data_IF_221561126992
#
_entry.id   IF_221561126992
#
_cell.length_a   1.000
_cell.length_b   1.000
_cell.length_c   1.000
_cell.angle_alpha   90.00
_cell.angle_beta   90.00
_cell.angle_gamma   90.00
#
_symmetry.space_group_name_H-M   'P 1'
#
loop_
_entity.id
_entity.type
_entity.pdbx_description
1 polymer ?
#
# COMPACT_ATOMS: atom_id res chain seq x y z
N UNK A 1 93.67 -14.35 34.71
CA UNK A 1 93.82 -13.45 34.49
C UNK A 1 94.33 -13.34 32.54
N UNK A 2 94.10 -12.18 31.98
CA UNK A 2 93.78 -11.03 32.17
C UNK A 2 92.04 -11.13 31.32
N UNK A 3 91.17 -9.73 31.25
CA UNK A 3 91.30 -8.71 31.93
C UNK A 3 91.79 -7.60 30.36
N UNK A 4 90.51 -6.81 29.96
CA UNK A 4 90.67 -5.44 29.40
C UNK A 4 89.50 -5.65 28.39
N UNK A 5 88.45 -5.30 27.78
CA UNK A 5 88.00 -3.45 27.56
C UNK A 5 87.75 -2.68 26.52
N UNK A 6 86.65 -2.70 25.91
CA UNK A 6 86.27 -1.68 25.74
C UNK A 6 84.47 -1.56 24.82
N UNK A 7 83.45 -1.18 25.12
CA UNK A 7 82.51 -0.31 25.18
C UNK A 7 81.98 -0.51 23.86
N UNK A 8 80.42 -0.44 24.27
CA UNK A 8 78.95 -0.49 24.08
C UNK A 8 78.77 0.03 22.45
N UNK A 9 78.05 -0.69 22.16
CA UNK A 9 77.04 -0.18 21.02
C UNK A 9 75.84 -0.80 21.04
N UNK A 10 74.59 0.10 20.51
CA UNK A 10 73.15 0.20 20.44
C UNK A 10 72.79 -1.51 19.79
N UNK A 11 72.07 -2.44 20.33
CA UNK A 11 70.88 -3.34 19.65
C UNK A 11 69.58 -2.96 20.09
N UNK A 12 69.17 -2.09 19.01
CA UNK A 12 67.47 -1.70 18.76
C UNK A 12 66.69 -2.98 18.96
N UNK A 13 65.63 -2.55 20.11
CA UNK A 13 64.49 -4.03 19.96
C UNK A 13 63.63 -3.66 18.34
N UNK A 14 63.83 -5.07 17.91
CA UNK A 14 62.79 -4.99 16.80
C UNK A 14 61.32 -4.74 17.11
N UNK A 15 60.28 -3.66 15.90
CA UNK A 15 59.17 -2.91 15.51
C UNK A 15 58.36 -4.42 15.78
N UNK A 16 57.03 -4.07 17.09
CA UNK A 16 55.97 -5.30 16.92
C UNK A 16 54.90 -3.74 16.84
N UNK A 17 55.22 -3.49 14.97
CA UNK A 17 53.91 -2.49 14.52
C UNK A 17 53.65 -3.79 13.49
N UNK A 18 52.08 -4.48 13.70
CA UNK A 18 50.85 -5.04 12.67
C UNK A 18 50.25 -5.33 13.30
N UNK A 19 49.26 -4.04 14.26
CA UNK A 19 48.01 -4.29 14.80
C UNK A 19 47.35 -3.36 14.94
N UNK A 20 47.62 -2.87 13.62
CA UNK A 20 45.58 -1.98 13.47
C UNK A 20 45.07 -1.51 12.06
N UNK A 21 45.08 -2.72 10.96
CA UNK A 21 43.98 -2.71 10.17
C UNK A 21 43.13 -3.76 9.89
N UNK A 22 42.49 -4.33 10.75
CA UNK A 22 41.42 -4.85 10.26
C UNK A 22 40.01 -4.33 11.19
N UNK A 23 38.87 -4.13 10.63
CA UNK A 23 37.38 -3.78 11.36
C UNK A 23 37.73 -2.25 11.22
N UNK A 24 36.90 -1.92 10.02
CA UNK A 24 36.41 -0.66 9.52
C UNK A 24 35.11 -1.13 8.59
N UNK A 25 34.51 -2.07 8.82
CA UNK A 25 33.51 -2.07 8.23
C UNK A 25 31.77 -3.26 8.28
N UNK A 26 31.70 -2.62 9.40
CA UNK A 26 30.76 -2.65 9.98
C UNK A 26 29.96 -1.54 10.87
N UNK A 27 29.29 -0.39 9.97
CA UNK A 27 28.56 0.01 10.80
C UNK A 27 27.48 0.87 9.27
N UNK A 28 27.72 0.44 8.39
CA UNK A 28 26.01 0.25 7.27
C UNK A 28 25.14 -0.34 7.70
N UNK A 29 24.67 -0.19 8.49
CA UNK A 29 23.37 -0.90 8.90
C UNK A 29 22.16 -0.66 7.49
N UNK A 30 22.37 -1.35 6.93
CA UNK A 30 21.52 -1.60 6.14
C UNK A 30 20.35 -1.76 6.86
N UNK A 31 19.42 -1.38 6.84
CA UNK A 31 17.76 -1.02 7.98
C UNK A 31 16.97 -2.27 7.21
N UNK A 32 16.88 -3.05 7.50
CA UNK A 32 15.82 -4.48 6.99
C UNK A 32 14.90 -3.60 6.25
N UNK A 33 14.14 -4.43 5.03
CA UNK A 33 13.24 -4.07 4.83
C UNK A 33 12.19 -4.34 5.10
N UNK A 34 11.15 -3.41 5.27
CA UNK A 34 9.37 -3.80 6.03
C UNK A 34 8.99 -2.79 6.23
N UNK A 35 7.88 -3.19 7.23
CA UNK A 35 6.81 -1.65 7.16
C UNK A 35 6.34 -2.03 8.54
N UNK A 36 5.89 -0.61 9.14
CA UNK A 36 5.04 -0.23 10.30
C UNK A 36 3.97 0.18 10.07
N UNK A 37 2.94 -0.61 10.67
CA UNK A 37 1.91 0.27 10.40
C UNK A 37 1.59 1.57 10.94
N UNK A 38 1.08 2.72 11.00
CA UNK A 38 0.74 4.19 11.09
C UNK A 38 -0.53 4.09 11.16
N UNK A 39 -1.18 4.72 12.91
CA UNK A 39 -2.36 4.95 12.70
C UNK A 39 -2.68 6.45 11.84
N UNK A 40 -1.97 6.81 10.86
CA UNK A 40 -2.60 7.82 10.22
C UNK A 40 -1.71 7.98 8.79
N UNK A 41 -2.35 8.27 7.95
CA UNK A 41 -1.53 7.98 6.08
C UNK A 41 -0.50 8.40 6.31
N UNK A 42 0.34 8.08 5.85
CA UNK A 42 2.30 8.64 6.25
C UNK A 42 2.32 9.50 4.23
N UNK A 43 2.15 10.64 4.18
CA UNK A 43 2.27 11.55 3.31
C UNK A 43 2.98 10.88 2.31
N UNK A 44 1.99 10.31 1.20
CA UNK A 44 2.54 9.80 -0.45
C UNK A 44 2.45 10.93 -1.41
N UNK A 45 2.17 12.15 -1.16
CA UNK A 45 2.28 13.58 -1.81
C UNK A 45 2.29 14.49 -0.73
N UNK A 46 2.67 15.27 -1.48
CA UNK A 46 3.03 16.86 -0.69
C UNK A 46 1.56 17.40 -0.02
N UNK A 47 0.30 17.00 -0.54
CA UNK A 47 -1.10 17.17 0.08
C UNK A 47 -1.49 16.34 0.71
N UNK A 48 -0.76 15.51 1.73
CA UNK A 48 -1.77 14.99 2.50
C UNK A 48 -1.37 15.22 3.99
N UNK A 49 -0.68 16.57 4.68
CA UNK A 49 -0.78 17.35 5.69
C UNK A 49 -1.96 17.66 6.30
N UNK A 50 -3.31 18.35 5.07
CA UNK A 50 -4.55 18.81 5.82
C UNK A 50 -5.00 17.46 6.04
N UNK A 51 -5.15 15.93 5.47
CA UNK A 51 -6.04 15.02 5.47
C UNK A 51 -5.73 14.56 6.98
N UNK A 52 -5.19 14.68 7.83
CA UNK A 52 -4.34 13.98 8.71
C UNK A 52 -4.22 14.75 9.91
N UNK A 53 -4.88 15.73 10.33
CA UNK A 53 -5.32 16.61 11.50
C UNK A 53 -6.83 16.37 11.94
N UNK A 54 -7.53 15.21 12.10
CA UNK A 54 -8.64 15.48 12.62
C UNK A 54 -9.32 16.38 13.54
N UNK A 55 -8.28 17.85 14.16
CA UNK A 55 -8.88 19.01 14.55
C UNK A 55 -8.38 20.00 14.18
N UNK A 56 -7.76 19.70 12.40
CA UNK A 56 -7.86 20.85 11.27
C UNK A 56 -8.05 20.55 10.07
N UNK A 57 -9.00 21.09 10.09
CA UNK A 57 -9.71 21.35 8.31
C UNK A 57 -8.20 21.98 7.50
N UNK A 58 -8.60 21.85 6.03
CA UNK A 58 -7.83 22.44 5.18
C UNK A 58 -8.50 23.89 4.72
N UNK A 59 -7.55 24.61 4.73
CA UNK A 59 -7.52 26.09 4.18
C UNK A 59 -8.81 26.37 3.74
N UNK A 60 -9.39 25.16 2.37
CA UNK A 60 -9.78 25.72 1.28
C UNK A 60 -11.73 24.94 2.23
N UNK A 61 -11.63 24.11 3.11
CA UNK A 61 -12.66 23.60 3.77
C UNK A 61 -13.02 24.70 4.69
N UNK A 62 -12.05 25.13 5.51
CA UNK A 62 -12.54 26.05 6.65
C UNK A 62 -13.26 27.26 5.44
N UNK A 63 -12.57 27.72 4.31
CA UNK A 63 -13.32 28.56 3.83
C UNK A 63 -14.76 28.33 3.28
N UNK A 64 -15.01 27.15 2.85
CA UNK A 64 -16.03 27.06 2.30
C UNK A 64 -17.17 26.81 3.07
N UNK A 65 -16.83 26.43 4.48
CA UNK A 65 -17.59 26.16 5.90
C UNK A 65 -17.95 28.18 5.99
N UNK A 66 -16.93 28.52 6.52
CA UNK A 66 -17.09 29.98 6.84
C UNK A 66 -18.39 30.79 6.18
N UNK A 67 -18.05 30.80 4.44
CA UNK A 67 -18.93 31.41 4.05
C UNK A 67 -20.49 31.13 4.15
N UNK A 68 -20.58 29.82 4.57
CA UNK A 68 -21.87 29.26 4.87
C UNK A 68 -22.28 29.87 6.06
N UNK A 69 -21.76 30.09 6.56
CA UNK A 69 -21.67 30.25 8.12
C UNK A 69 -22.57 29.05 9.37
N UNK A 70 -21.45 27.91 8.92
CA UNK A 70 -21.91 26.89 9.71
C UNK A 70 -20.28 26.20 10.75
N UNK A 71 -18.82 27.34 11.13
CA UNK A 71 -18.38 26.91 11.69
C UNK A 71 -18.54 26.45 13.23
N UNK A 72 -19.83 26.49 13.65
CA UNK A 72 -20.59 26.43 14.98
C UNK A 72 -20.10 24.60 14.98
N UNK A 73 -21.24 24.23 13.85
CA UNK A 73 -21.20 23.17 13.61
C UNK A 73 -20.06 21.81 13.73
N UNK A 74 -19.13 22.30 13.18
CA UNK A 74 -18.32 21.41 12.35
C UNK A 74 -18.15 20.62 14.04
N UNK A 75 -18.00 21.14 15.68
CA UNK A 75 -17.53 20.42 16.82
C UNK A 75 -18.87 20.11 17.33
N UNK A 76 -20.08 20.75 17.07
CA UNK A 76 -20.71 19.97 17.49
C UNK A 76 -21.82 19.11 17.39
N UNK A 77 -21.91 19.27 15.50
CA UNK A 77 -22.65 18.35 15.28
C UNK A 77 -22.10 18.11 13.51
N UNK A 78 -21.23 17.61 13.59
CA UNK A 78 -20.53 17.43 12.23
C UNK A 78 -21.24 16.29 11.03
N UNK A 79 -22.45 15.42 11.21
CA UNK A 79 -23.38 14.74 10.66
C UNK A 79 -24.24 15.72 9.53
N UNK A 80 -24.35 17.07 11.11
CA UNK A 80 -25.53 18.03 10.32
C UNK A 80 -24.84 19.48 9.61
N UNK A 81 -23.45 19.46 9.47
CA UNK A 81 -22.21 20.37 9.36
C UNK A 81 -22.32 19.33 7.69
N UNK A 82 -21.98 18.08 7.22
CA UNK A 82 -22.26 17.39 6.23
C UNK A 82 -23.53 17.31 5.48
N UNK A 83 -24.63 17.53 6.23
CA UNK A 83 -25.67 17.53 5.07
C UNK A 83 -26.11 18.74 4.80
N UNK A 84 -25.52 19.75 5.32
CA UNK A 84 -25.70 21.18 5.20
C UNK A 84 -24.50 21.16 3.82
N UNK A 85 -23.49 21.28 4.11
CA UNK A 85 -22.41 21.08 2.76
C UNK A 85 -22.98 20.63 1.77
N UNK A 86 -23.93 19.45 1.73
CA UNK A 86 -24.37 18.55 0.74
C UNK A 86 -25.38 18.98 -0.05
N UNK A 87 -25.67 20.47 0.55
CA UNK A 87 -27.56 20.69 0.20
C UNK A 87 -26.91 21.43 -1.15
N UNK A 88 -27.65 20.88 -2.52
CA UNK A 88 -27.46 22.01 -4.03
C UNK A 88 -25.81 20.96 -4.48
N UNK A 89 -25.33 20.20 -3.67
CA UNK A 89 -23.93 20.01 -4.17
C UNK A 89 -24.36 18.91 -5.75
N UNK A 90 -25.29 18.25 -6.03
CA UNK A 90 -25.95 17.63 -7.14
C UNK A 90 -25.71 18.50 -8.22
N UNK A 91 -26.26 19.60 -8.17
CA UNK A 91 -26.49 21.24 -9.35
C UNK A 91 -24.96 21.53 -9.50
N UNK A 92 -24.47 21.07 -8.88
CA UNK A 92 -22.77 21.84 -8.04
C UNK A 92 -21.81 21.44 -9.48
N UNK A 93 -20.55 22.21 -10.02
CA UNK A 93 -19.65 21.78 -10.35
C UNK A 93 -18.72 20.63 -9.97
N UNK A 94 -18.03 19.83 -10.35
CA UNK A 94 -17.60 18.68 -10.10
C UNK A 94 -16.55 19.36 -8.87
N UNK A 95 -15.82 20.57 -9.17
CA UNK A 95 -14.92 21.25 -8.23
C UNK A 95 -15.40 22.10 -7.59
N UNK A 96 -16.64 21.63 -6.85
CA UNK A 96 -17.14 22.83 -5.85
C UNK A 96 -16.04 22.32 -4.23
N UNK A 97 -15.65 23.56 -3.92
CA UNK A 97 -15.22 23.16 -2.45
C UNK A 97 -15.76 22.72 -1.25
N UNK A 98 -17.21 22.91 -1.41
CA UNK A 98 -17.90 21.95 -0.60
C UNK A 98 -18.11 20.84 -0.23
N UNK A 99 -17.51 20.10 -1.71
CA UNK A 99 -16.98 18.60 -1.60
C UNK A 99 -15.69 18.33 -0.80
N UNK A 100 -15.26 18.94 -0.77
CA UNK A 100 -13.71 18.52 -0.32
C UNK A 100 -13.96 18.89 1.48
N UNK A 101 -14.65 19.40 1.68
CA UNK A 101 -15.07 20.16 3.13
C UNK A 101 -15.70 19.06 3.86
N UNK A 102 -17.01 18.37 2.62
CA UNK A 102 -17.79 17.64 3.38
C UNK A 102 -17.06 16.18 3.62
N UNK A 103 -15.97 15.79 2.50
CA UNK A 103 -15.71 14.76 2.48
C UNK A 103 -14.06 15.09 3.85
N UNK A 104 -13.65 15.61 3.84
CA UNK A 104 -12.41 16.04 5.14
C UNK A 104 -13.24 15.76 6.48
N UNK A 105 -14.56 16.34 6.47
CA UNK A 105 -15.53 15.77 7.71
C UNK A 105 -15.72 14.26 8.03
N UNK A 106 -16.06 13.74 7.17
CA UNK A 106 -16.80 12.39 6.91
C UNK A 106 -15.49 12.02 7.09
N UNK A 107 -14.26 11.81 6.24
CA UNK A 107 -13.18 11.36 6.61
C UNK A 107 -12.48 11.04 7.85
N UNK A 108 -12.63 12.09 8.75
CA UNK A 108 -12.28 12.38 10.20
C UNK A 108 -13.11 11.67 10.93
N UNK A 109 -14.88 11.77 10.88
CA UNK A 109 -15.26 11.35 11.91
C UNK A 109 -15.56 9.68 11.54
N UNK A 110 -15.85 9.60 10.37
CA UNK A 110 -14.77 7.86 9.67
C UNK A 110 -13.68 6.86 10.31
N UNK A 111 -12.48 8.10 10.82
CA UNK A 111 -11.36 7.86 11.42
C UNK A 111 -11.55 7.30 13.15
N UNK A 112 -12.38 8.22 12.93
CA UNK A 112 -12.95 7.92 14.95
C UNK A 112 -13.83 6.74 15.41
N UNK A 113 -14.38 6.19 14.14
CA UNK A 113 -15.44 5.57 14.35
C UNK A 113 -14.63 3.93 13.76
N UNK A 114 -13.56 3.94 13.15
CA UNK A 114 -12.84 2.52 12.36
C UNK A 114 -12.85 1.47 13.62
N UNK A 115 -12.26 1.63 14.34
CA UNK A 115 -11.61 0.63 15.64
C UNK A 115 -13.29 0.11 16.14
N UNK A 116 -14.04 0.99 16.90
CA UNK A 116 -15.07 0.08 17.36
C UNK A 116 -16.22 0.11 17.04
N UNK A 117 -16.75 0.46 15.74
CA UNK A 117 -17.55 0.67 14.84
C UNK A 117 -17.54 0.86 13.24
N UNK A 118 -17.21 -0.39 12.59
CA UNK A 118 -16.01 -0.73 11.35
C UNK A 118 -16.99 -0.31 10.08
N UNK A 119 -18.54 -1.10 10.59
CA UNK A 119 -19.40 -1.09 9.82
C UNK A 119 -20.10 0.71 9.57
N UNK A 120 -20.35 1.59 10.57
CA UNK A 120 -20.70 3.23 10.26
C UNK A 120 -19.26 3.68 9.98
N UNK A 121 -17.88 3.08 10.12
CA UNK A 121 -16.80 3.76 9.21
C UNK A 121 -17.07 3.63 8.13
N UNK A 122 -17.41 2.63 7.78
CA UNK A 122 -17.17 1.93 6.35
C UNK A 122 -18.16 2.89 5.64
N UNK A 123 -19.86 2.99 6.08
CA UNK A 123 -20.61 4.17 5.79
C UNK A 123 -20.50 5.29 5.32
N UNK A 124 -19.94 6.13 6.64
CA UNK A 124 -19.52 7.37 5.96
C UNK A 124 -17.95 7.46 5.65
N UNK A 125 -17.00 6.40 5.33
CA UNK A 125 -15.94 6.16 3.80
C UNK A 125 -16.66 6.49 2.74
N UNK A 126 -17.62 5.40 2.67
CA UNK A 126 -18.58 5.36 1.16
C UNK A 126 -19.20 6.97 0.80
N UNK A 127 -19.79 7.53 1.66
CA UNK A 127 -20.35 9.01 1.55
C UNK A 127 -18.82 9.68 1.35
N UNK A 128 -18.13 10.02 1.78
CA UNK A 128 -16.91 10.51 2.15
C UNK A 128 -16.63 10.32 0.22
N UNK A 129 -15.91 8.99 -0.34
CA UNK A 129 -15.59 8.48 -1.74
C UNK A 129 -17.02 8.97 -2.76
N UNK A 130 -18.32 9.03 -2.39
CA UNK A 130 -19.64 9.41 -3.40
C UNK A 130 -19.56 10.76 -3.17
N UNK A 131 -19.47 12.04 -2.79
CA UNK A 131 -18.97 13.38 -2.66
C UNK A 131 -17.85 13.68 -3.48
N UNK A 132 -16.93 13.15 -3.14
CA UNK A 132 -15.34 13.16 -4.74
C UNK A 132 -15.74 12.50 -5.74
N UNK A 133 -16.07 11.75 -5.73
CA UNK A 133 -16.30 10.97 -7.04
C UNK A 133 -16.63 11.75 -8.76
N UNK A 134 -17.29 12.63 -8.18
CA UNK A 134 -17.44 13.87 -9.73
C UNK A 134 -16.14 14.27 -10.16
N UNK A 135 -15.51 14.91 -8.89
CA UNK A 135 -14.51 15.56 -9.10
C UNK A 135 -13.18 14.45 -9.47
N UNK A 136 -13.16 13.53 -9.17
CA UNK A 136 -11.89 12.74 -9.41
C UNK A 136 -12.54 12.16 -10.81
N UNK A 137 -13.51 11.83 -10.93
CA UNK A 137 -13.87 11.39 -12.40
C UNK A 137 -13.23 12.71 -13.66
N UNK A 138 -13.17 13.71 -13.03
CA UNK A 138 -12.86 15.02 -14.10
C UNK A 138 -11.23 15.22 -14.49
N UNK A 139 -10.84 14.47 -13.46
CA UNK A 139 -9.22 14.97 -13.26
C UNK A 139 -8.56 13.60 -13.94
N UNK A 140 -8.62 14.50 -15.44
CA UNK A 140 -8.31 13.52 -16.58
C UNK A 140 -6.52 12.78 -17.05
N UNK A 141 -5.79 13.73 -16.64
CA UNK A 141 -4.15 13.23 -16.55
C UNK A 141 -3.51 14.27 -15.71
N UNK A 142 -3.67 14.24 -14.32
CA UNK A 142 -2.96 15.47 -13.25
C UNK A 142 -1.66 14.03 -12.69
N UNK A 143 -0.83 14.60 -13.01
CA UNK A 143 0.63 14.46 -12.40
C UNK A 143 0.31 14.89 -10.91
N UNK A 144 -0.36 15.60 -10.68
CA UNK A 144 -0.47 16.26 -9.56
C UNK A 144 -1.98 16.22 -8.86
N UNK A 145 -2.44 15.29 -8.30
CA UNK A 145 -3.24 14.67 -8.10
C UNK A 145 -4.68 16.40 -6.85
N UNK A 146 -5.42 16.33 -7.45
CA UNK A 146 -5.83 17.09 -6.95
C UNK A 146 -6.67 16.96 -5.61
N UNK A 147 -6.80 17.51 -4.51
CA UNK A 147 -7.20 16.91 -3.10
C UNK A 147 -8.06 16.55 -3.18
N UNK A 148 -9.30 16.82 -3.94
CA UNK A 148 -10.73 15.75 -4.10
C UNK A 148 -10.38 13.95 -5.05
N UNK A 149 -9.13 14.38 -5.59
CA UNK A 149 -8.88 12.72 -5.99
C UNK A 149 -7.90 12.19 -4.93
N UNK A 150 -7.16 13.14 -4.03
CA UNK A 150 -6.58 12.41 -3.16
C UNK A 150 -7.35 11.60 -1.75
N UNK A 151 -8.40 12.39 -1.70
CA UNK A 151 -9.58 12.64 -0.43
C UNK A 151 -10.38 11.14 -1.38
N UNK A 152 -10.68 10.75 -2.44
CA UNK A 152 -11.25 9.72 -3.30
C UNK A 152 -10.68 8.67 -2.60
N UNK A 153 -9.23 8.50 -3.59
CA UNK A 153 -8.81 7.54 -3.10
C UNK A 153 -7.91 7.24 -1.51
N UNK A 154 -8.35 7.88 -0.89
CA UNK A 154 -8.18 7.18 0.59
C UNK A 154 -9.48 6.85 0.90
N UNK A 155 -10.47 7.54 0.91
CA UNK A 155 -11.88 6.96 1.13
C UNK A 155 -12.08 5.38 0.11
N UNK A 156 -11.82 5.18 -0.81
CA UNK A 156 -11.50 3.67 -1.70
C UNK A 156 -10.96 2.76 -0.98
N UNK A 157 -9.64 3.25 -0.74
CA UNK A 157 -8.77 2.15 0.46
C UNK A 157 -9.01 1.68 1.60
N UNK A 158 -9.78 2.85 2.09
CA UNK A 158 -10.30 2.21 3.84
C UNK A 158 -11.37 1.58 3.58
N UNK A 159 -12.69 2.04 2.89
CA UNK A 159 -13.77 1.65 2.39
C UNK A 159 -13.26 -0.10 2.27
N UNK A 160 -12.16 -0.08 1.49
CA UNK A 160 -12.58 -1.45 0.43
C UNK A 160 -11.97 -2.06 1.90
N UNK A 161 -10.75 -1.99 2.96
CA UNK A 161 -10.45 -2.73 3.50
C UNK A 161 -10.99 -3.09 4.77
N UNK A 162 -12.36 -2.26 5.44
CA UNK A 162 -13.59 -1.83 6.31
C UNK A 162 -14.41 -3.18 5.56
N UNK A 163 -14.63 -3.21 4.17
CA UNK A 163 -15.34 -4.04 3.52
C UNK A 163 -15.12 -5.33 3.20
N UNK A 164 -13.78 -5.60 3.00
CA UNK A 164 -13.09 -7.10 3.12
C UNK A 164 -13.23 -7.42 4.71
N UNK A 165 -12.73 -6.71 5.87
CA UNK A 165 -13.03 -7.04 7.18
C UNK A 165 -14.45 -7.86 7.55
N UNK A 166 -15.24 -7.02 6.73
CA UNK A 166 -16.67 -7.63 7.29
C UNK A 166 -17.15 -8.35 6.50
N UNK A 167 -16.92 -8.55 5.24
CA UNK A 167 -17.59 -9.60 4.04
C UNK A 167 -16.73 -11.05 4.55
N UNK A 168 -15.53 -10.83 4.91
CA UNK A 168 -14.08 -11.60 5.37
C UNK A 168 -13.79 -11.95 3.94
N UNK A 169 -13.90 -11.25 2.97
CA UNK A 169 -13.53 -11.67 1.65
C UNK A 169 -14.44 -12.01 0.80
N UNK A 170 -15.72 -12.32 1.17
CA UNK A 170 -17.16 -12.89 0.55
C UNK A 170 -18.07 -11.65 -0.25
N UNK A 171 -19.06 -12.06 -1.32
CA UNK A 171 -19.42 -10.86 -2.22
C UNK A 171 -20.70 -9.99 -1.10
N UNK A 172 -21.12 -10.98 -0.23
CA UNK A 172 -22.21 -10.34 0.37
C UNK A 172 -22.49 -8.92 0.41
N UNK A 173 -23.65 -7.86 0.32
CA UNK A 173 -23.20 -6.50 0.77
C UNK A 173 -23.43 -5.87 2.21
N UNK A 174 -22.08 -5.63 2.47
CA UNK A 174 -22.29 -4.56 3.43
C UNK A 174 -23.21 -3.56 3.97
N UNK A 175 -23.58 -2.93 4.99
CA UNK A 175 -24.19 -1.80 4.80
C UNK A 175 -23.65 -0.80 6.06
N UNK A 176 -23.77 0.63 6.02
CA UNK A 176 -23.06 1.50 6.58
C UNK A 176 -24.02 2.73 7.06
N UNK A 177 -24.01 3.06 7.98
CA UNK A 177 -25.10 4.39 8.12
C UNK A 177 -24.03 5.80 7.94
N UNK A 178 -24.56 6.57 7.09
CA UNK A 178 -24.00 8.08 7.12
C UNK A 178 -24.95 9.44 7.33
N UNK A 179 -24.40 10.45 7.11
CA UNK A 179 -25.01 11.43 7.94
C UNK A 179 -25.92 11.84 6.37
N UNK A 180 -25.48 11.35 5.28
CA UNK A 180 -26.28 11.21 3.98
C UNK A 180 -27.17 10.12 3.56
N UNK A 181 -27.84 9.17 4.02
CA UNK A 181 -28.39 8.15 4.40
C UNK A 181 -27.38 6.43 4.81
N UNK A 182 -28.15 5.65 4.91
CA UNK A 182 -27.38 4.11 4.49
C UNK A 182 -26.44 4.09 2.89
N UNK A 183 -25.52 3.95 2.93
CA UNK A 183 -24.61 3.78 1.39
C UNK A 183 -24.39 1.82 2.33
N UNK A 184 -24.46 1.24 0.75
CA UNK A 184 -23.99 -0.28 0.79
C UNK A 184 -22.89 -0.51 -0.44
N UNK A 185 -22.38 -1.67 -0.08
CA UNK A 185 -21.02 -1.81 -1.00
C UNK A 185 -21.03 -3.25 -0.84
N UNK A 186 -20.81 -4.09 -2.13
CA UNK A 186 -20.59 -5.42 -2.87
C UNK A 186 -19.25 -5.35 -3.53
N UNK A 187 -18.79 -6.47 -3.76
CA UNK A 187 -17.32 -6.35 -4.28
C UNK A 187 -17.63 -7.15 -5.65
N UNK A 188 -17.27 -6.79 -6.89
CA UNK A 188 -17.41 -6.98 -8.09
C UNK A 188 -15.98 -7.58 -8.41
N UNK A 189 -16.03 -8.91 -9.26
CA UNK A 189 -14.94 -9.33 -9.72
C UNK A 189 -15.28 -9.92 -11.21
N UNK A 190 -16.17 -9.81 -11.58
CA UNK A 190 -16.82 -9.94 -13.24
C UNK A 190 -15.74 -9.56 -14.00
N UNK A 191 -14.96 -8.09 -14.06
CA UNK A 191 -14.12 -7.66 -14.91
C UNK A 191 -12.71 -8.09 -15.17
N UNK A 192 -12.32 -7.93 -16.18
CA UNK A 192 -10.88 -8.80 -16.67
C UNK A 192 -9.76 -8.09 -15.54
N UNK A 193 -8.93 -8.44 -15.51
CA UNK A 193 -7.37 -8.12 -14.22
C UNK A 193 -7.93 -7.41 -13.00
N UNK A 194 -9.05 -7.71 -12.69
CA UNK A 194 -9.53 -7.65 -11.45
C UNK A 194 -9.74 -8.99 -10.44
N UNK A 195 -9.09 -8.68 -9.35
CA UNK A 195 -8.93 -9.93 -8.31
C UNK A 195 -10.34 -10.24 -7.46
N UNK A 196 -10.56 -11.60 -7.32
CA UNK A 196 -11.61 -11.94 -6.33
C UNK A 196 -10.92 -11.81 -4.60
N UNK A 197 -11.78 -11.20 -4.04
CA UNK A 197 -11.47 -10.74 -2.16
C UNK A 197 -10.93 -12.07 -1.90
N UNK A 198 -11.66 -13.33 -2.57
CA UNK A 198 -11.69 -14.22 -1.92
C UNK A 198 -10.28 -14.80 -1.83
N UNK A 199 -9.17 -14.17 -2.90
CA UNK A 199 -7.91 -14.74 -3.32
C UNK A 199 -7.27 -14.28 -1.93
N UNK A 200 -7.53 -13.03 -1.09
CA UNK A 200 -6.57 -12.50 -0.02
C UNK A 200 -7.12 -12.83 1.27
N UNK A 201 -6.34 -12.84 1.82
CA UNK A 201 -6.35 -13.42 3.82
C UNK A 201 -6.54 -11.97 4.58
N UNK A 202 -5.74 -10.54 3.76
CA UNK A 202 -5.54 -9.56 4.26
C UNK A 202 -5.19 -8.51 3.09
N UNK A 203 -5.99 -7.19 3.28
CA UNK A 203 -5.36 -6.23 2.54
C UNK A 203 -5.57 -5.09 3.55
N UNK A 204 -4.02 -4.37 3.39
CA UNK A 204 -3.73 -3.94 3.88
C UNK A 204 -3.48 -1.89 3.37
N UNK A 205 -3.93 -0.88 3.86
CA UNK A 205 -4.21 0.18 3.15
C UNK A 205 -2.41 0.68 3.45
N UNK A 206 -1.98 0.69 1.78
CA UNK A 206 -0.90 1.04 1.38
C UNK A 206 -0.36 2.15 2.33
N UNK A 207 -0.73 3.21 1.85
CA UNK A 207 -0.54 4.93 2.36
C UNK A 207 -0.78 4.70 4.15
N UNK A 208 -1.44 3.54 5.01
CA UNK A 208 -1.04 3.63 6.59
C UNK A 208 0.39 2.61 6.80
N UNK A 209 0.92 1.89 6.18
CA UNK A 209 2.11 1.14 5.70
C UNK A 209 3.38 1.85 5.48
N UNK A 210 4.48 2.04 7.14
CA UNK A 210 5.47 2.91 6.21
C UNK A 210 6.97 1.83 5.75
N UNK A 211 6.88 2.14 5.18
CA UNK A 211 7.52 1.52 4.30
C UNK A 211 9.44 1.51 4.40
N UNK A 212 10.06 1.09 4.99
CA UNK A 212 11.56 1.13 5.16
C UNK A 212 12.66 0.31 4.41
N UNK A 213 13.65 0.61 4.39
CA UNK A 213 14.52 -0.82 3.40
C UNK A 213 14.88 -0.58 2.04
N UNK A 214 13.83 -0.46 1.40
CA UNK A 214 13.74 0.48 -0.16
C UNK A 214 14.53 1.69 -0.05
N UNK A 215 15.20 1.78 -1.36
CA UNK A 215 16.06 3.35 -1.47
C UNK A 215 14.70 4.13 -2.37
N UNK A 216 13.90 3.41 -2.84
CA UNK A 216 12.97 4.36 -3.18
C UNK A 216 11.59 3.65 -2.85
N UNK A 217 10.26 4.45 -2.88
CA UNK A 217 9.20 4.33 -2.65
C UNK A 217 8.26 4.39 -3.80
N UNK A 218 7.77 3.28 -4.88
CA UNK A 218 7.68 3.55 -6.17
C UNK A 218 6.05 3.20 -6.00
N UNK A 219 5.90 4.94 -6.63
CA UNK A 219 4.08 4.98 -6.33
C UNK A 219 3.74 5.47 -7.85
N UNK A 220 2.39 5.15 -8.42
CA UNK A 220 1.70 5.62 -9.40
C UNK A 220 0.86 6.22 -9.32
N UNK A 221 0.71 7.57 -9.14
CA UNK A 221 -0.41 8.86 -9.45
C UNK A 221 -1.55 7.75 -10.35
N UNK A 222 -2.66 7.94 -10.00
CA UNK A 222 -4.25 7.88 -10.62
C UNK A 222 -5.35 7.91 -9.94
N UNK A 223 -6.40 6.90 -10.14
CA UNK A 223 -7.79 6.84 -9.52
C UNK A 223 -7.81 5.37 -8.88
N UNK A 224 -8.43 5.60 -7.92
CA UNK A 224 -8.67 4.67 -6.73
C UNK A 224 -7.32 4.39 -5.58
N UNK A 225 -8.10 4.05 -4.44
CA UNK A 225 -7.40 3.64 -3.27
C UNK A 225 -6.02 2.58 -3.28
N UNK A 226 -4.74 2.87 -2.80
CA UNK A 226 -3.48 1.62 -3.21
C UNK A 226 -3.73 0.68 -2.26
N UNK A 227 -4.16 -0.58 -2.11
CA UNK A 227 -3.50 -1.33 -1.06
C UNK A 227 -2.76 -2.78 -1.51
N UNK A 228 -1.87 -3.16 -0.23
CA UNK A 228 -1.29 -4.35 -0.17
C UNK A 228 -2.09 -5.94 -0.46
N UNK A 229 -1.84 -6.89 -0.71
CA UNK A 229 -3.10 -7.88 -0.97
C UNK A 229 -1.93 -8.65 -0.39
N UNK A 230 -2.62 -9.91 0.53
CA UNK A 230 -1.84 -10.55 0.95
C UNK A 230 -2.55 -12.32 0.84
N UNK A 231 -1.73 -12.60 0.06
CA UNK A 231 -1.89 -14.21 -0.35
C UNK A 231 -0.98 -15.08 0.48
N UNK A 232 -1.29 -15.68 1.37
CA UNK A 232 -0.81 -17.16 2.59
C UNK A 232 -0.75 -17.97 1.65
N UNK A 233 0.20 -18.89 1.79
CA UNK A 233 0.71 -20.28 1.56
C UNK A 233 0.06 -21.41 2.00
N UNK A 234 -1.38 -21.60 2.16
CA UNK A 234 -1.90 -22.21 2.77
C UNK A 234 -1.70 -23.66 2.35
N UNK A 235 -2.06 -24.89 2.99
CA UNK A 235 -2.05 -25.96 2.27
C UNK A 235 -2.65 -26.83 1.20
N UNK A 236 -4.20 -25.95 0.93
CA UNK A 236 -4.59 -25.39 -0.40
C UNK A 236 -3.97 -24.97 -1.49
N UNK A 237 -3.71 -23.94 -1.08
CA UNK A 237 -3.30 -22.94 -1.77
C UNK A 237 -2.08 -23.75 -2.64
N UNK A 238 -1.06 -24.10 -1.71
CA UNK A 238 -0.13 -24.85 -2.24
C UNK A 238 -0.23 -26.44 -3.09
N UNK A 239 -1.40 -26.55 -2.86
CA UNK A 239 -1.75 -28.16 -3.88
C UNK A 239 -1.76 -27.67 -4.40
N UNK A 240 -2.89 -26.46 -5.06
CA UNK A 240 -3.33 -25.85 -6.29
C UNK A 240 -2.44 -25.24 -7.03
N UNK A 241 -1.20 -24.72 -6.58
CA UNK A 241 -0.06 -24.34 -7.27
C UNK A 241 1.12 -23.99 -6.39
N UNK A 242 1.91 -25.08 -7.22
CA UNK A 242 3.29 -25.49 -7.19
C UNK A 242 4.23 -24.38 -6.89
N UNK A 243 3.75 -23.51 -7.86
CA UNK A 243 5.02 -22.04 -7.62
C UNK A 243 4.63 -21.45 -6.58
N UNK A 244 3.76 -21.41 -5.81
CA UNK A 244 3.63 -20.60 -4.91
C UNK A 244 4.42 -20.54 -3.43
N UNK A 245 5.33 -19.79 -3.61
CA UNK A 245 6.21 -19.57 -2.22
C UNK A 245 5.68 -19.92 -0.46
N UNK A 246 6.17 -20.60 0.05
CA UNK A 246 6.03 -21.37 1.14
C UNK A 246 5.59 -20.27 2.18
N UNK A 247 6.33 -18.69 2.03
CA UNK A 247 5.61 -17.68 2.69
C UNK A 247 4.28 -16.94 2.15
N UNK A 248 3.77 -17.05 0.96
CA UNK A 248 2.75 -16.46 0.25
C UNK A 248 3.22 -15.72 -0.49
N UNK A 249 2.23 -14.52 -1.11
CA UNK A 249 2.80 -13.30 -1.92
C UNK A 249 2.04 -12.23 -1.02
N UNK A 250 2.62 -10.89 -1.50
CA UNK A 250 1.83 -9.56 -1.21
C UNK A 250 2.17 -9.27 -2.66
N UNK A 251 0.96 -8.71 -3.16
CA UNK A 251 0.98 -7.75 -4.13
C UNK A 251 0.39 -6.45 -4.22
N UNK A 252 0.73 -5.62 -5.49
CA UNK A 252 -0.16 -4.30 -5.16
C UNK A 252 -1.45 -4.60 -5.52
N UNK A 253 -2.52 -3.37 -5.11
CA UNK A 253 -3.88 -3.94 -5.30
C UNK A 253 -4.69 -2.55 -5.95
N UNK A 254 -5.19 -2.53 -6.36
CA UNK A 254 -6.41 -0.94 -6.44
C UNK A 254 -7.65 -1.03 -6.20
N UNK A 255 -8.15 0.03 -5.11
CA UNK A 255 -9.59 -0.53 -5.20
C UNK A 255 -9.99 0.75 -5.65
N UNK A 256 -11.52 0.83 -6.52
CA UNK A 256 -12.26 1.20 -7.23
C UNK A 256 -14.04 1.24 -7.06
N UNK A 257 -14.33 2.39 -6.53
CA UNK A 257 -15.93 2.23 -6.54
C UNK A 257 -16.69 2.99 -7.24
N UNK A 258 -17.36 2.39 -7.83
CA UNK A 258 -18.70 2.64 -9.11
C UNK A 258 -19.90 2.89 -8.40
N UNK A 259 -20.44 4.46 -8.02
CA UNK A 259 -21.71 4.58 -7.99
C UNK A 259 -23.00 4.47 -8.92
N UNK A 260 -23.78 3.65 -8.48
CA UNK A 260 -25.70 3.76 -9.35
C UNK A 260 -26.21 5.05 -9.29
N UNK A 261 -26.97 5.95 -10.16
CA UNK A 261 -27.75 7.13 -9.39
C UNK A 261 -29.18 6.59 -8.60
N UNK A 262 -29.36 5.04 -8.87
CA UNK A 262 -30.54 4.53 -7.75
C UNK A 262 -29.62 4.02 -6.60
N UNK A 263 -29.64 4.75 -5.28
CA UNK A 263 -29.02 4.61 -4.37
C UNK A 263 -29.61 2.89 -3.40
N UNK A 264 -30.62 2.52 -4.01
CA UNK A 264 -31.05 1.13 -3.81
C UNK A 264 -30.24 -0.15 -3.98
N UNK A 265 -29.41 0.10 -5.31
CA UNK A 265 -28.14 -0.85 -6.29
C UNK A 265 -26.91 -0.29 -4.94
N UNK A 266 -26.53 -1.29 -4.12
CA UNK A 266 -25.27 -1.53 -3.99
C UNK A 266 -23.80 -0.86 -4.82
N UNK A 267 -23.24 0.26 -3.96
CA UNK A 267 -22.03 0.31 -4.66
C UNK A 267 -20.96 -1.14 -5.00
N UNK A 268 -20.45 -0.85 -5.81
CA UNK A 268 -20.06 -1.57 -6.60
C UNK A 268 -17.95 -1.42 -6.25
N UNK A 269 -17.44 -2.44 -5.37
CA UNK A 269 -16.60 -2.64 -5.21
C UNK A 269 -15.49 -3.65 -5.78
N UNK A 270 -14.13 -2.84 -6.79
CA UNK A 270 -13.15 -3.42 -7.25
C UNK A 270 -12.31 -3.31 -6.84
N UNK A 271 -11.23 -4.42 -7.01
CA UNK A 271 -9.76 -4.25 -7.00
C UNK A 271 -9.50 -5.28 -8.28
N UNK A 272 -8.35 -3.89 -8.47
CA UNK A 272 -7.46 -4.37 -9.36
C UNK A 272 -6.19 -4.89 -9.58
N UNK A 273 -6.06 -5.74 -10.44
CA UNK A 273 -4.72 -6.13 -10.50
C UNK A 273 -3.44 -4.98 -11.33
N UNK A 274 -2.75 -4.71 -10.81
CA UNK A 274 -2.18 -3.30 -11.24
C UNK A 274 -1.05 -3.95 -11.94
N UNK A 275 -0.26 -4.65 -11.72
CA UNK A 275 0.52 -5.89 -12.71
C UNK A 275 -0.01 -6.43 -13.50
N UNK A 276 -1.48 -6.76 -13.67
CA UNK A 276 -1.61 -7.24 -15.17
C UNK A 276 -2.34 -5.87 -15.74
N UNK A 277 -2.81 -4.86 -15.40
CA UNK A 277 -3.59 -4.00 -15.88
C UNK A 277 -3.42 -2.94 -15.46
N UNK A 278 -2.58 -1.74 -15.67
CA UNK A 278 -2.34 -0.58 -14.77
C UNK A 278 -3.54 0.76 -15.11
N UNK A 279 -4.57 0.70 -16.24
CA UNK A 279 -5.57 1.05 -16.74
C UNK A 279 -7.04 0.73 -16.22
N UNK A 280 -8.24 1.72 -16.06
CA UNK A 280 -9.51 0.81 -15.69
C UNK A 280 -10.73 1.96 -16.28
N UNK A 281 -11.74 1.46 -16.94
CA UNK A 281 -12.82 2.31 -17.63
C UNK A 281 -13.60 2.16 -16.35
N UNK A 282 -13.76 4.02 -15.64
CA UNK A 282 -14.68 4.59 -14.54
C UNK A 282 -15.05 6.11 -15.09
N UNK A 283 -16.29 6.07 -14.53
CA UNK A 283 -17.35 6.88 -15.15
C UNK A 283 -17.50 7.15 -16.70
N UNK A 284 -17.36 6.12 -17.27
CA UNK A 284 -17.41 6.22 -19.06
C UNK A 284 -15.84 6.66 -19.52
N UNK A 285 -15.08 6.19 -18.95
CA UNK A 285 -13.55 7.10 -19.13
C UNK A 285 -12.50 5.65 -18.97
N UNK A 286 -11.41 5.93 -19.29
CA UNK A 286 -10.00 5.28 -19.11
C UNK A 286 -9.69 6.38 -17.98
N UNK A 287 -8.95 5.82 -16.87
CA UNK A 287 -8.12 6.17 -16.41
C UNK A 287 -7.01 5.10 -15.95
N UNK A 288 -5.77 5.78 -15.46
CA UNK A 288 -4.64 5.04 -14.98
C UNK A 288 -4.60 5.02 -13.65
N UNK A 289 -4.78 3.84 -13.15
CA UNK A 289 -5.05 3.39 -11.33
C UNK A 289 -3.91 3.84 -10.56
N UNK A 290 -4.18 4.48 -9.52
CA UNK A 290 -3.09 4.58 -8.69
C UNK A 290 -2.56 3.36 -8.06
N UNK A 291 -1.07 3.35 -7.90
CA UNK A 291 -0.42 2.01 -7.13
C UNK A 291 0.56 2.29 -6.32
N UNK A 292 0.86 1.40 -5.41
CA UNK A 292 2.13 1.59 -4.59
C UNK A 292 2.54 0.08 -4.63
N UNK A 293 3.87 -0.54 -5.41
CA UNK A 293 4.48 -1.29 -5.80
C UNK A 293 5.68 -1.31 -4.65
N UNK A 294 5.81 -0.41 -3.84
CA UNK A 294 6.95 -0.96 -2.71
C UNK A 294 6.28 -1.40 -1.42
N UNK A 295 5.54 -1.49 -0.86
CA UNK A 295 4.10 -1.53 0.17
C UNK A 295 4.56 -2.69 -0.19
N UNK A 296 3.35 -3.87 -0.69
CA UNK A 296 3.14 -5.20 -0.62
C UNK A 296 4.64 -5.83 -0.65
N UNK A 297 5.86 -5.43 -1.30
CA UNK A 297 7.44 -6.36 -1.12
C UNK A 297 7.43 -6.08 0.37
N UNK A 298 7.63 -5.08 1.06
CA UNK A 298 7.53 -4.38 2.33
C UNK A 298 6.88 -5.28 3.30
N UNK A 299 5.62 -5.56 2.92
CA UNK A 299 4.69 -6.04 3.87
C UNK A 299 5.04 -7.83 3.98
N UNK A 300 5.30 -8.20 2.69
CA UNK A 300 6.09 -9.68 2.90
C UNK A 300 7.29 -9.81 3.31
N UNK A 301 8.15 -8.93 3.47
CA UNK A 301 9.58 -9.25 4.37
C UNK A 301 8.94 -8.97 5.98
N UNK A 302 7.73 -8.05 6.30
CA UNK A 302 7.30 -7.89 7.52
C UNK A 302 6.83 -9.43 8.22
N UNK A 303 5.87 -10.00 7.20
CA UNK A 303 5.16 -11.13 7.95
C UNK A 303 6.42 -12.36 8.29
N UNK A 304 6.82 -12.33 6.96
CA UNK A 304 8.32 -13.52 6.64
C UNK A 304 9.46 -13.14 6.16
N UNK A 305 10.50 -12.54 7.18
CA UNK A 305 11.19 -12.04 7.45
C UNK A 305 12.86 -12.87 6.67
N UNK A 306 13.01 -12.44 5.15
CA UNK A 306 13.81 -13.15 4.62
C UNK A 306 15.30 -13.52 5.05
N UNK A 307 15.91 -12.59 5.68
CA UNK A 307 16.61 -12.54 6.29
C UNK A 307 17.21 -13.15 7.10
N UNK A 308 16.67 -13.85 7.79
CA UNK A 308 16.92 -14.49 9.42
C UNK A 308 17.08 -16.41 8.62
N UNK A 309 16.78 -16.23 7.92
CA UNK A 309 16.69 -17.87 7.15
C UNK A 309 17.62 -17.97 6.31
N UNK A 310 18.51 -17.42 5.30
CA UNK A 310 19.83 -17.38 4.19
C UNK A 310 20.78 -18.00 4.95
N UNK A 311 20.95 -17.62 5.95
CA UNK A 311 22.26 -17.98 6.88
C UNK A 311 22.53 -19.27 7.31
N UNK A 312 21.22 -19.64 7.53
CA UNK A 312 21.00 -20.75 8.45
C UNK A 312 21.13 -22.29 7.25
N UNK A 313 20.08 -21.89 5.94
CA UNK A 313 20.45 -22.37 4.70
C UNK A 313 21.70 -22.97 4.39
N UNK A 314 22.63 -21.85 4.71
CA UNK A 314 23.98 -22.78 3.89
C UNK A 314 24.82 -23.53 4.96
N UNK A 315 24.55 -23.27 6.13
CA UNK A 315 25.34 -24.69 7.21
C UNK A 315 24.57 -25.90 7.22
N UNK A 316 23.13 -25.50 7.01
CA UNK A 316 22.20 -26.80 7.36
C UNK A 316 21.72 -27.44 5.51
N UNK A 317 22.01 -27.12 4.78
CA UNK A 317 21.69 -27.66 3.27
C UNK A 317 20.50 -28.30 3.36
N UNK A 318 20.47 -29.90 4.42
CA UNK A 318 19.69 -30.75 4.21
C UNK A 318 18.43 -30.63 4.99
N UNK A 319 18.45 -29.17 5.76
CA UNK A 319 17.02 -29.05 6.30
C UNK A 319 16.36 -27.94 5.11
N UNK A 320 17.13 -27.79 3.90
CA UNK A 320 16.21 -26.65 3.51
C UNK A 320 16.24 -27.24 2.09
N UNK A 321 16.45 -28.32 1.37
CA UNK A 321 16.11 -29.58 0.32
C UNK A 321 14.63 -29.27 0.03
N UNK A 322 13.79 -29.64 0.87
CA UNK A 322 12.14 -29.08 0.11
C UNK A 322 11.64 -27.96 0.20
N UNK A 323 12.54 -26.85 0.60
CA UNK A 323 12.32 -25.26 0.29
C UNK A 323 12.96 -24.67 -1.40
N UNK A 324 13.84 -25.94 -2.20
CA UNK A 324 14.16 -25.54 -3.38
C UNK A 324 13.54 -26.08 -4.48
N UNK A 325 13.23 -24.80 -5.38
CA UNK A 325 12.29 -24.11 -6.01
C UNK A 325 12.25 -23.15 -6.85
N UNK A 326 11.23 -23.16 -7.84
CA UNK A 326 11.30 -21.86 -8.81
C UNK A 326 9.87 -21.34 -8.16
N UNK A 327 10.02 -20.01 -7.42
CA UNK A 327 8.84 -19.31 -6.97
C UNK A 327 7.87 -18.17 -7.61
N UNK A 328 6.92 -18.00 -7.68
CA UNK A 328 6.22 -16.87 -8.04
C UNK A 328 6.32 -15.90 -7.10
N UNK A 329 6.35 -14.47 -8.15
CA UNK A 329 6.17 -13.14 -6.34
C UNK A 329 4.95 -12.45 -7.07
N UNK A 330 4.48 -13.13 -8.07
CA UNK A 330 2.58 -11.95 -8.89
C UNK A 330 2.14 -13.35 -8.93
N UNK A 331 0.45 -13.25 -9.23
CA UNK A 331 -0.43 -14.22 -9.70
C UNK A 331 -0.24 -14.19 -11.23
N UNK A 332 -0.32 -16.08 -11.38
CA UNK A 332 0.21 -15.90 -12.89
C UNK A 332 -0.78 -16.01 -13.95
N UNK A 333 -0.11 -15.40 -15.28
CA UNK A 333 -0.50 -14.67 -16.14
C UNK A 333 -0.20 -15.37 -17.23
N UNK A 334 -0.60 -16.18 -18.22
CA UNK A 334 -0.18 -16.84 -19.54
C UNK A 334 0.18 -15.77 -20.58
N UNK A 335 -0.10 -14.25 -20.51
CA UNK A 335 0.30 -13.43 -21.90
C UNK A 335 1.45 -12.76 -21.13
N UNK A 336 2.01 -13.13 -20.29
CA UNK A 336 2.94 -12.60 -19.87
C UNK A 336 4.41 -13.19 -20.32
N UNK A 337 6.03 -12.73 -20.33
CA UNK A 337 7.05 -13.82 -20.43
C UNK A 337 7.55 -14.05 -19.08
N UNK A 338 7.94 -14.92 -18.62
CA UNK A 338 8.81 -15.17 -17.50
C UNK A 338 10.45 -15.08 -17.27
N UNK A 339 10.23 -14.18 -16.61
CA UNK A 339 11.85 -14.45 -15.93
C UNK A 339 12.14 -14.72 -14.67
N UNK A 340 13.08 -15.80 -14.50
CA UNK A 340 13.77 -16.21 -13.84
C UNK A 340 15.12 -15.93 -12.68
N UNK A 341 14.97 -15.31 -11.88
CA UNK A 341 16.40 -14.30 -11.49
C UNK A 341 16.52 -15.63 -10.24
N UNK A 342 18.25 -15.93 -10.64
CA UNK A 342 18.80 -17.25 -10.03
C UNK A 342 19.85 -16.23 -9.13
N UNK A 343 19.81 -16.42 -7.72
CA UNK A 343 20.76 -15.43 -6.57
C UNK A 343 22.21 -16.07 -6.58
N UNK A 344 22.85 -15.41 -6.28
CA UNK A 344 24.40 -16.12 -6.06
C UNK A 344 24.27 -17.05 -4.49
N UNK A 345 25.50 -18.07 -4.37
CA UNK A 345 25.98 -18.30 -3.77
C UNK A 345 25.43 -17.65 -2.41
N UNK A 346 25.11 -17.93 -0.93
CA UNK A 346 24.93 -17.59 -0.02
C UNK A 346 24.12 -16.75 0.48
N UNK A 347 22.90 -16.04 -0.77
CA UNK A 347 21.76 -15.00 -1.06
C UNK A 347 20.78 -16.21 -0.67
N UNK A 348 19.58 -15.16 -0.45
CA UNK A 348 18.00 -15.41 -0.95
C UNK A 348 17.43 -14.92 -1.56
N UNK A 349 16.34 -15.57 -2.14
CA UNK A 349 15.58 -14.24 -2.96
C UNK A 349 15.13 -13.05 -2.89
N UNK A 350 15.13 -12.46 -1.67
CA UNK A 350 15.27 -10.90 -1.31
C UNK A 350 16.35 -10.63 -1.42
N UNK A 351 17.60 -10.58 -2.04
CA UNK A 351 18.47 -10.03 -2.85
C UNK A 351 18.10 -8.89 -3.94
N UNK A 352 17.02 -9.91 -4.81
CA UNK A 352 16.08 -9.14 -6.00
C UNK A 352 14.56 -7.81 -5.10
N UNK A 353 15.00 -7.54 -4.11
CA UNK A 353 13.33 -7.35 -3.63
C UNK A 353 13.51 -5.90 -4.56
N UNK A 354 14.98 -4.89 -4.21
CA UNK A 354 14.68 -3.70 -4.70
C UNK A 354 14.54 -3.80 -6.23
N UNK A 355 15.49 -4.80 -7.24
CA UNK A 355 15.36 -4.35 -8.39
C UNK A 355 13.77 -5.16 -8.73
N UNK A 356 13.13 -6.23 -8.18
CA UNK A 356 11.48 -5.81 -8.78
C UNK A 356 10.90 -4.57 -8.09
N UNK A 357 11.03 -4.16 -7.29
CA UNK A 357 10.33 -2.69 -6.77
C UNK A 357 10.36 -1.39 -8.05
N UNK A 358 11.44 -1.54 -8.65
CA UNK A 358 12.28 -0.98 -9.72
C UNK A 358 11.02 -1.77 -11.00
N UNK A 359 11.17 -2.47 -10.95
CA UNK A 359 10.76 -3.15 -12.18
C UNK A 359 9.22 -3.44 -12.40
N UNK A 360 8.75 -3.74 -11.19
CA UNK A 360 6.91 -3.42 -11.23
C UNK A 360 6.59 -2.44 -11.43
N UNK A 361 7.74 -0.82 -10.52
CA UNK A 361 7.33 0.27 -11.09
C UNK A 361 7.30 1.16 -12.93
N UNK A 362 8.35 0.14 -13.56
CA UNK A 362 8.33 0.02 -15.08
C UNK A 362 7.07 -0.37 -15.74
N UNK A 363 6.05 0.57 -16.49
CA UNK A 363 5.32 0.01 -17.18
C UNK A 363 5.52 -0.80 -18.16
N UNK A 364 6.54 -0.85 -18.74
CA UNK A 364 6.43 -1.40 -20.17
C UNK A 364 7.43 -2.61 -19.71
N UNK A 365 7.91 -2.40 -18.84
CA UNK A 365 8.47 -4.02 -18.02
C UNK A 365 7.31 -4.86 -17.79
N UNK A 366 6.31 -4.09 -16.46
CA UNK A 366 5.22 -4.61 -16.01
C UNK A 366 3.98 -4.85 -16.53
N UNK A 367 4.34 -4.80 -18.27
CA UNK A 367 3.33 -5.47 -19.22
C UNK A 367 3.56 -6.79 -19.71
N UNK A 368 4.58 -7.03 -20.07
CA UNK A 368 5.17 -7.65 -20.66
C UNK A 368 5.68 -8.99 -19.88
N UNK A 369 6.42 -8.68 -18.82
CA UNK A 369 6.79 -10.06 -17.74
C UNK A 369 6.62 -9.56 -16.54
N UNK A 370 7.12 -11.35 -15.93
CA UNK A 370 6.35 -12.10 -15.17
C UNK A 370 7.14 -12.54 -14.46
N UNK A 371 7.79 -12.22 -13.15
CA UNK A 371 8.90 -12.71 -12.05
C UNK A 371 9.14 -13.39 -11.61
N UNK A 372 9.65 -14.91 -11.51
CA UNK A 372 10.31 -15.90 -10.32
C UNK A 372 11.41 -15.65 -9.98
N UNK A 373 11.22 -16.33 -8.65
CA UNK A 373 12.74 -16.48 -7.73
C UNK A 373 13.07 -18.14 -7.54
N UNK A 374 14.32 -18.07 -8.26
CA UNK A 374 14.97 -19.84 -8.05
C UNK A 374 15.38 -19.63 -6.55
N UNK A 375 15.26 -20.88 -5.77
CA UNK A 375 15.73 -20.32 -4.57
C UNK A 375 16.73 -21.86 -4.13
#
# INVERSE_FOLDING_TARGET
MPCRHSLSFLAFRPFAEASAFVLLLAAVGCQSPGVKEARKPITLTPVAEPLLDPKKLSSESSKAIKELDLESLHRKDPAELVRALNRGLASAGPMDRRRQAAAEVLCDEAFKLKEDHPASALGWYLAAARITYPAAISSHDDRDPSELLTLYNHACAIAAELAFLESRGGHSTIQGESPLGTESVSFQSDAPHCFDPADFDDLKVAELLKVKGYSEREIEPGIGGSLAGHIPSTEERAAADPFLPNIGMAIPVTATLHFSSDRSVATQLRLHDVLAKDDAQIGGHDFRLAADFTAPLALLETIAPFMKTGRKAMFHPAEFLGTTGLYRIEPFREDKIPVILVHGLSKTPAVWAEMINELWADPVIRDHYQFYCFR
#
